data_IF_800599685512
#
_entry.id   IF_800599685512
#
_cell.length_a   1.000
_cell.length_b   1.000
_cell.length_c   1.000
_cell.angle_alpha   90.00
_cell.angle_beta   90.00
_cell.angle_gamma   90.00
#
_symmetry.space_group_name_H-M   'P 1'
#
loop_
_entity.id
_entity.type
_entity.pdbx_description
1 polymer ?
#
# COMPACT_ATOMS: atom_id res chain seq x y z
N UNK A 1 10.26 -1.44 7.04
CA UNK A 1 9.91 0.02 7.94
C UNK A 1 10.80 -0.21 9.23
N UNK A 2 11.37 0.62 9.45
CA UNK A 2 12.64 0.90 10.95
C UNK A 2 12.71 2.22 11.59
N UNK A 3 11.76 2.98 11.72
CA UNK A 3 11.93 4.30 12.13
C UNK A 3 11.43 4.99 13.40
N UNK A 4 10.40 3.60 14.53
CA UNK A 4 10.15 3.83 15.36
C UNK A 4 8.81 4.17 15.39
N UNK A 5 8.12 3.75 14.31
CA UNK A 5 6.90 4.10 14.17
C UNK A 5 5.96 2.48 14.28
N UNK A 6 5.00 2.03 15.64
CA UNK A 6 4.83 1.31 16.53
C UNK A 6 3.14 1.73 16.75
N UNK A 7 3.09 2.26 15.04
CA UNK A 7 1.22 2.54 15.26
C UNK A 7 0.89 2.12 13.67
N UNK A 8 -0.28 1.57 13.73
CA UNK A 8 -0.91 1.44 12.39
C UNK A 8 -1.21 2.69 11.64
N UNK A 9 -1.30 3.01 10.23
CA UNK A 9 -1.56 4.06 9.99
C UNK A 9 -1.38 4.58 8.54
N UNK A 10 -1.73 5.35 7.68
CA UNK A 10 -1.32 5.49 6.21
C UNK A 10 0.32 6.45 6.28
N UNK A 11 1.09 5.86 5.75
CA UNK A 11 2.69 6.62 5.79
C UNK A 11 3.00 6.88 4.05
N UNK A 12 3.66 8.26 4.21
CA UNK A 12 4.37 9.00 2.47
C UNK A 12 5.98 8.22 2.86
N UNK A 13 5.90 7.58 1.78
CA UNK A 13 6.81 6.46 1.54
C UNK A 13 7.40 7.30 0.22
N UNK A 14 8.68 8.08 0.20
CA UNK A 14 9.21 8.36 -1.17
C UNK A 14 10.80 7.51 -1.95
N UNK A 15 9.97 7.02 -2.61
CA UNK A 15 10.72 5.91 -3.59
C UNK A 15 11.02 6.38 -4.78
N UNK A 16 12.50 6.06 -5.43
CA UNK A 16 13.09 6.47 -6.74
C UNK A 16 12.30 8.21 -7.18
N UNK A 17 12.03 9.07 -6.03
CA UNK A 17 11.53 10.66 -6.52
C UNK A 17 9.89 10.46 -6.40
N UNK A 18 9.22 9.27 -6.15
CA UNK A 18 7.71 9.24 -6.31
C UNK A 18 7.16 8.87 -5.33
N UNK A 19 6.14 9.61 -4.45
CA UNK A 19 5.87 9.61 -3.18
C UNK A 19 4.52 8.56 -3.38
N UNK A 20 4.61 7.93 -2.32
CA UNK A 20 3.56 6.50 -2.38
C UNK A 20 2.72 6.93 -1.23
N UNK A 21 1.40 7.13 -0.70
CA UNK A 21 0.67 6.68 0.16
C UNK A 21 0.13 5.66 0.40
N UNK A 22 0.98 4.55 1.43
CA UNK A 22 0.58 3.15 1.71
C UNK A 22 0.17 2.56 3.30
N UNK A 23 -1.30 2.09 3.43
CA UNK A 23 -0.98 2.02 4.68
C UNK A 23 -0.29 0.83 5.27
N UNK A 24 0.41 0.88 6.26
CA UNK A 24 0.85 0.07 7.46
C UNK A 24 0.23 -0.21 8.06
N UNK A 25 0.28 -1.79 8.87
CA UNK A 25 -0.11 -2.56 10.02
C UNK A 25 0.62 -2.77 10.85
N UNK A 26 1.15 -2.21 12.26
CA UNK A 26 2.06 -2.90 13.16
C UNK A 26 1.04 -3.49 13.73
N UNK A 27 1.48 -4.74 13.52
CA UNK A 27 0.65 -6.13 14.47
C UNK A 27 2.02 -6.99 15.35
N UNK A 28 1.63 -7.29 16.01
CA UNK A 28 2.85 -8.42 16.88
C UNK A 28 4.48 -8.32 16.92
N UNK A 29 4.20 -6.95 17.12
CA UNK A 29 5.78 -6.23 16.85
C UNK A 29 6.49 -5.95 15.33
N UNK A 30 5.50 -6.28 14.44
CA UNK A 30 6.03 -6.10 13.16
C UNK A 30 5.10 -4.79 12.20
N UNK A 31 5.95 -4.20 11.40
CA UNK A 31 5.45 -3.41 10.85
C UNK A 31 5.02 -4.06 8.77
N UNK A 32 4.11 -4.68 8.84
CA UNK A 32 3.72 -4.50 7.34
C UNK A 32 3.15 -3.65 6.48
N UNK A 33 3.72 -3.50 5.47
CA UNK A 33 3.11 -2.80 4.52
C UNK A 33 1.49 -3.55 3.62
N UNK A 34 0.56 -2.69 3.94
CA UNK A 34 -0.45 -3.21 3.28
C UNK A 34 -0.84 -2.97 1.53
N UNK A 35 -0.84 -4.17 1.17
CA UNK A 35 -0.62 -3.92 -0.68
C UNK A 35 -2.16 -4.03 -1.18
N UNK A 36 -3.11 -4.79 -0.77
CA UNK A 36 -4.47 -4.95 -0.80
C UNK A 36 -5.95 -4.97 0.10
N UNK A 37 -6.55 -5.14 0.25
CA UNK A 37 -7.81 -4.45 1.29
C UNK A 37 -9.03 -4.57 0.99
N UNK A 38 -9.73 -5.94 1.59
CA UNK A 38 -11.53 -5.86 0.77
C UNK A 38 -11.93 -6.53 2.18
N UNK A 39 -12.90 -5.46 1.94
CA UNK A 39 -13.70 -5.99 3.28
C UNK A 39 -15.37 -5.34 3.52
N UNK A 40 -15.42 -4.97 2.08
CA UNK A 40 -16.59 -4.30 2.05
C UNK A 40 -17.14 -4.54 0.32
N UNK A 41 -18.10 -4.53 -0.38
CA UNK A 41 -18.21 -4.22 -2.00
C UNK A 41 -18.80 -2.54 -2.08
N UNK A 42 -18.02 -1.70 -1.29
CA UNK A 42 -17.70 -0.81 -1.66
C UNK A 42 -17.36 -0.01 -2.66
N UNK A 43 -16.32 -0.72 -3.36
CA UNK A 43 -15.66 -0.52 -5.02
C UNK A 43 -15.35 -1.63 -5.52
N UNK A 44 -15.70 -1.75 -7.01
CA UNK A 44 -15.24 -2.99 -7.92
C UNK A 44 -13.48 -3.21 -7.78
N UNK A 45 -13.42 -4.37 -7.77
CA UNK A 45 -12.07 -5.16 -8.15
C UNK A 45 -11.94 -5.53 -9.35
N UNK A 46 -13.01 -5.18 -10.34
CA UNK A 46 -13.10 -5.15 -11.75
C UNK A 46 -12.63 -4.13 -12.17
N UNK A 47 -11.85 -3.97 -12.47
CA UNK A 47 -10.76 -2.67 -13.04
C UNK A 47 -10.27 -2.80 -14.30
N UNK A 48 -9.47 -1.70 -15.00
CA UNK A 48 -8.77 -2.06 -16.28
C UNK A 48 -7.27 -2.39 -15.38
N UNK A 49 -6.51 -2.77 -16.66
CA UNK A 49 -5.18 -2.70 -16.45
C UNK A 49 -4.26 -1.49 -16.01
N UNK A 50 -4.66 -0.19 -16.51
CA UNK A 50 -4.02 0.50 -15.70
C UNK A 50 -4.45 0.53 -14.53
N UNK A 51 -5.89 0.92 -13.93
CA UNK A 51 -6.13 1.25 -12.67
C UNK A 51 -5.34 -0.36 -11.35
N UNK A 52 -5.23 -1.29 -12.05
CA UNK A 52 -4.03 -2.37 -11.72
C UNK A 52 -2.67 -2.25 -11.09
N UNK A 53 -2.40 -1.06 -12.59
CA UNK A 53 -0.70 -0.47 -12.45
C UNK A 53 -0.59 0.44 -11.60
N UNK A 54 -1.46 1.42 -11.70
CA UNK A 54 -1.46 3.00 -10.67
C UNK A 54 -2.23 2.45 -9.00
N UNK A 55 -3.08 2.06 -9.17
CA UNK A 55 -3.92 1.41 -7.77
C UNK A 55 -5.14 2.09 -7.57
N UNK A 56 -6.29 1.68 -6.97
CA UNK A 56 -7.40 2.38 -6.59
C UNK A 56 -7.94 2.12 -5.35
N UNK A 57 -9.40 2.23 -4.78
CA UNK A 57 -9.88 2.85 -3.79
C UNK A 57 -9.06 3.44 -2.72
N UNK A 58 -9.42 3.65 -1.34
CA UNK A 58 -8.58 4.14 -0.03
C UNK A 58 -7.71 3.86 0.77
N UNK A 59 -6.62 3.81 0.97
CA UNK A 59 -5.90 3.54 2.21
C UNK A 59 -6.16 2.61 3.26
N UNK A 60 -7.51 3.46 3.81
CA UNK A 60 -8.23 3.57 5.15
C UNK A 60 -9.38 2.28 4.89
N UNK A 61 -9.96 1.85 3.34
CA UNK A 61 -11.27 1.39 3.15
C UNK A 61 -10.20 0.43 2.31
N UNK A 62 -11.45 -0.56 1.15
CA UNK A 62 -10.72 -1.13 0.33
C UNK A 62 -9.70 -0.54 -0.61
N UNK A 63 -9.08 -1.47 -1.34
CA UNK A 63 -7.45 -0.61 -1.30
C UNK A 63 -6.92 -1.67 -2.03
N UNK A 64 -5.99 -1.27 -3.28
CA UNK A 64 -5.25 -1.63 -4.17
C UNK A 64 -3.93 -1.16 -4.31
N UNK A 65 -2.70 -0.55 -3.55
CA UNK A 65 -1.31 -0.38 -4.29
C UNK A 65 -1.34 -0.10 -5.08
N UNK A 66 -1.68 -0.69 -6.55
CA UNK A 66 -0.54 -0.43 -7.81
C UNK A 66 0.68 -1.61 -7.74
N UNK A 67 0.49 -2.04 -9.25
CA UNK A 67 1.81 -2.87 -9.15
C UNK A 67 3.17 -2.22 -9.42
N UNK A 68 2.67 -0.88 -9.66
CA UNK A 68 4.10 0.47 -9.62
C UNK A 68 4.31 0.17 -8.64
N UNK A 69 3.63 0.65 -7.43
CA UNK A 69 4.22 1.07 -6.05
C UNK A 69 4.79 -0.20 -5.29
N UNK A 70 4.33 -1.38 -5.36
CA UNK A 70 4.64 -3.57 -5.16
C UNK A 70 5.68 -3.31 -5.98
N UNK A 71 6.18 -2.97 -7.54
CA UNK A 71 7.46 -3.65 -8.23
C UNK A 71 8.69 -2.58 -7.09
N UNK A 72 8.13 -1.23 -6.60
CA UNK A 72 9.16 -0.82 -6.09
C UNK A 72 9.77 -1.33 -4.89
N UNK A 73 8.53 -1.45 -3.97
CA UNK A 73 8.41 -1.78 -2.64
C UNK A 73 9.00 -3.42 -2.88
N UNK A 74 9.53 -4.06 -3.65
CA UNK A 74 10.07 -5.47 -3.83
C UNK A 74 11.32 -5.60 -4.37
N UNK A 75 11.78 -4.85 -5.14
CA UNK A 75 12.90 -4.55 -6.35
C UNK A 75 14.09 -3.59 -5.28
N UNK A 76 13.38 -3.24 -4.09
CA UNK A 76 14.79 -1.99 -3.62
C UNK A 76 15.40 -3.20 -1.83
N UNK A 77 15.39 -4.41 -2.35
CA UNK A 77 15.55 -5.14 -1.33
C UNK A 77 16.74 -4.98 -1.69
N UNK A 78 17.49 -4.55 -0.10
CA UNK A 78 18.99 -4.87 0.32
C UNK A 78 18.84 -6.41 0.62
#
# INVERSE_FOLDING_TARGET
MKAGYNVSGVYRLSLNGTNYNLPCEFKDGNAFTVILRRWSNSISFIQSWGAYESGFGHPQDNYWAGLAAIYVLTTQGR
#
